data_IF_365454791711
#
_entry.id   IF_365454791711
#
_cell.length_a   1.000
_cell.length_b   1.000
_cell.length_c   1.000
_cell.angle_alpha   90.00
_cell.angle_beta   90.00
_cell.angle_gamma   90.00
#
_symmetry.space_group_name_H-M   'P 1'
#
loop_
_entity.id
_entity.type
_entity.pdbx_description
1 polymer ?
#
# COMPACT_ATOMS: atom_id res chain seq x y z
N UNK A 1 4.93 -4.24 31.39
CA UNK A 1 4.38 -5.35 30.49
C UNK A 1 3.48 -5.16 29.62
N UNK A 2 1.89 -5.38 29.98
CA UNK A 2 0.95 -5.09 28.87
C UNK A 2 0.80 -3.47 28.66
N UNK A 3 1.23 -2.69 29.18
CA UNK A 3 1.19 -0.76 28.19
C UNK A 3 2.37 -1.15 26.82
N UNK A 4 3.47 -2.12 27.72
CA UNK A 4 4.73 -2.09 26.70
C UNK A 4 4.57 -3.13 25.15
N UNK A 5 3.45 -4.33 25.65
CA UNK A 5 3.47 -5.29 24.96
C UNK A 5 1.78 -4.37 23.58
N UNK A 6 1.54 -3.92 24.57
CA UNK A 6 0.43 -3.11 23.50
C UNK A 6 1.36 -1.96 22.64
N UNK A 7 1.69 -1.36 23.00
CA UNK A 7 2.44 0.00 22.47
C UNK A 7 3.35 -1.31 21.02
N UNK A 8 4.08 -1.87 21.08
CA UNK A 8 4.64 -2.93 20.62
C UNK A 8 4.04 -3.18 19.61
N UNK A 9 2.82 -4.10 19.79
CA UNK A 9 1.82 -4.57 18.85
C UNK A 9 1.37 -3.08 17.76
N UNK A 10 0.95 -2.13 18.53
CA UNK A 10 0.61 -0.97 17.79
C UNK A 10 1.51 -0.37 16.89
N UNK A 11 2.69 -0.59 17.24
CA UNK A 11 4.25 0.50 16.81
C UNK A 11 4.31 -0.94 15.60
N UNK A 12 4.04 -2.22 15.78
CA UNK A 12 4.60 -3.06 14.49
C UNK A 12 3.00 -2.90 13.53
N UNK A 13 1.79 -2.61 13.61
CA UNK A 13 1.01 -2.68 13.13
C UNK A 13 1.07 -1.34 12.07
N UNK A 14 1.85 -0.14 12.85
CA UNK A 14 1.84 1.00 11.90
C UNK A 14 2.87 0.91 11.29
N UNK A 15 4.05 -0.28 11.90
CA UNK A 15 5.11 0.27 10.39
C UNK A 15 4.36 -0.77 9.18
N UNK A 16 3.91 -1.78 9.66
CA UNK A 16 3.36 -2.75 8.12
C UNK A 16 2.32 -2.37 7.51
N UNK A 17 1.82 -1.45 7.95
CA UNK A 17 1.12 -0.11 7.26
C UNK A 17 1.79 0.66 6.71
N UNK A 18 2.57 1.33 6.75
CA UNK A 18 3.24 2.34 6.33
C UNK A 18 4.07 1.80 5.13
N UNK A 19 5.09 0.36 5.44
CA UNK A 19 5.83 -0.42 4.54
C UNK A 19 3.97 -0.43 3.37
N UNK A 20 3.34 -1.27 4.11
CA UNK A 20 2.27 -1.38 2.68
C UNK A 20 1.94 -0.16 1.81
N UNK A 21 1.49 0.88 2.09
CA UNK A 21 1.03 2.17 1.65
C UNK A 21 2.27 3.00 0.94
N UNK A 22 3.60 2.57 1.29
CA UNK A 22 4.59 2.84 0.38
C UNK A 22 5.08 2.09 -0.49
N UNK A 23 4.90 0.81 -0.62
CA UNK A 23 5.01 -0.16 -1.45
C UNK A 23 3.89 -0.22 -2.68
N UNK A 24 2.99 0.20 -2.48
CA UNK A 24 1.72 0.03 -2.91
C UNK A 24 1.98 1.48 -4.40
N UNK A 25 2.23 2.91 -3.49
CA UNK A 25 3.07 4.12 -3.62
C UNK A 25 4.14 3.66 -5.17
N UNK A 26 4.98 3.46 -4.34
CA UNK A 26 6.14 2.56 -5.25
C UNK A 26 5.58 1.72 -6.54
N UNK A 27 4.87 0.70 -6.45
CA UNK A 27 4.17 0.25 -7.30
C UNK A 27 4.04 0.99 -7.99
N UNK A 28 2.74 1.42 -8.31
CA UNK A 28 2.11 2.79 -8.53
C UNK A 28 3.14 3.95 -9.54
N UNK A 29 3.89 4.52 -8.75
CA UNK A 29 4.77 5.07 -9.54
C UNK A 29 5.43 4.33 -10.44
N UNK A 30 5.97 3.52 -10.47
CA UNK A 30 6.93 2.32 -11.61
C UNK A 30 6.17 2.37 -12.68
N UNK A 31 4.69 1.61 -12.53
CA UNK A 31 3.88 1.35 -13.41
C UNK A 31 4.08 2.56 -14.32
N UNK A 32 3.51 3.67 -13.73
CA UNK A 32 3.45 5.23 -14.34
C UNK A 32 4.97 5.64 -15.26
N UNK A 33 5.80 5.20 -14.68
CA UNK A 33 7.07 5.35 -15.20
C UNK A 33 7.61 4.50 -16.57
N UNK A 34 7.19 2.74 -16.50
CA UNK A 34 7.49 2.54 -17.33
C UNK A 34 6.01 2.37 -18.10
N UNK A 35 4.99 3.35 -17.90
CA UNK A 35 3.86 2.87 -18.92
C UNK A 35 4.79 3.26 -20.34
N UNK A 36 5.11 4.54 -20.59
CA UNK A 36 6.01 4.85 -22.47
C UNK A 36 6.52 3.51 -23.19
N UNK A 37 7.40 2.78 -22.14
CA UNK A 37 7.95 1.66 -22.49
C UNK A 37 7.12 0.83 -22.60
N UNK A 38 5.95 0.38 -22.59
CA UNK A 38 4.77 -0.42 -22.00
C UNK A 38 4.20 0.27 -23.92
N UNK A 39 3.79 1.08 -23.74
CA UNK A 39 3.02 1.41 -24.84
C UNK A 39 3.47 2.19 -26.40
N UNK A 40 4.89 2.20 -26.18
CA UNK A 40 5.76 3.10 -27.27
C UNK A 40 6.20 1.76 -28.63
N UNK A 41 5.07 1.18 -28.85
CA UNK A 41 5.59 0.20 -29.97
C UNK A 41 4.90 0.11 -30.99
N UNK A 42 5.44 1.04 -31.51
CA UNK A 42 5.18 1.23 -33.28
C UNK A 42 6.56 1.61 -33.89
N UNK A 43 6.65 0.25 -34.40
CA UNK A 43 7.59 -0.40 -35.84
C UNK A 43 9.26 0.14 -36.01
N UNK A 44 9.65 1.53 -34.98
CA UNK A 44 11.08 1.42 -35.37
C UNK A 44 11.40 1.20 -33.62
N UNK A 45 10.87 0.36 -32.61
CA UNK A 45 11.43 -0.01 -31.12
C UNK A 45 12.02 -1.16 -31.21
N UNK A 46 13.15 -1.26 -32.15
CA UNK A 46 14.29 -2.01 -32.75
C UNK A 46 14.88 -2.61 -31.44
N UNK A 47 15.72 -1.56 -31.31
CA UNK A 47 16.78 -0.80 -30.33
C UNK A 47 16.68 -1.13 -28.94
N UNK A 48 15.60 -1.07 -27.57
CA UNK A 48 14.81 -0.89 -26.57
C UNK A 48 14.11 -2.29 -26.30
N UNK A 49 13.36 -1.85 -27.43
CA UNK A 49 12.50 -3.37 -27.15
C UNK A 49 12.97 -4.85 -27.47
N UNK A 50 14.05 -5.28 -27.13
CA UNK A 50 14.76 -6.82 -27.36
C UNK A 50 14.29 -7.88 -26.76
N UNK A 51 13.29 -7.44 -25.92
CA UNK A 51 12.66 -7.69 -24.75
C UNK A 51 11.25 -8.33 -25.27
N UNK A 52 10.51 -7.86 -26.87
CA UNK A 52 8.74 -7.89 -26.65
C UNK A 52 9.16 -8.35 -28.49
N UNK A 53 10.03 -8.72 -28.90
CA UNK A 53 9.72 -9.46 -29.99
C UNK A 53 9.43 -11.02 -28.86
N UNK A 54 8.65 -11.77 -29.73
CA UNK A 54 8.81 -13.01 -29.29
C UNK A 54 10.29 -13.38 -30.13
N UNK A 55 10.93 -13.91 -28.61
CA UNK A 55 12.33 -14.29 -28.83
C UNK A 55 12.83 -15.45 -30.10
N UNK A 56 13.65 -14.96 -31.19
CA UNK A 56 13.55 -16.03 -31.96
C UNK A 56 13.71 -17.82 -31.55
N UNK A 57 14.01 -18.02 -30.14
CA UNK A 57 13.84 -19.43 -30.07
C UNK A 57 12.83 -19.97 -29.54
N UNK A 58 11.88 -18.91 -29.58
CA UNK A 58 10.08 -19.13 -29.04
C UNK A 58 9.06 -18.75 -30.52
N UNK A 59 9.76 -18.26 -31.45
CA UNK A 59 8.97 -18.14 -32.98
C UNK A 59 8.45 -19.59 -33.44
N UNK A 60 9.25 -20.83 -33.02
CA UNK A 60 8.94 -22.22 -33.49
C UNK A 60 7.57 -22.72 -32.72
N UNK A 61 7.84 -22.41 -31.23
CA UNK A 61 6.80 -22.72 -30.50
C UNK A 61 5.50 -21.82 -30.34
N UNK A 62 5.43 -20.73 -30.65
CA UNK A 62 4.43 -20.21 -30.38
C UNK A 62 3.44 -20.40 -31.96
N UNK A 63 2.17 -21.10 -32.08
CA UNK A 63 1.34 -20.57 -32.90
C UNK A 63 0.62 -19.70 -33.45
N UNK A 64 0.59 -19.38 -35.07
CA UNK A 64 0.35 -17.91 -35.22
C UNK A 64 -0.49 -17.62 -34.95
N UNK A 65 -1.42 -18.19 -34.71
CA UNK A 65 -3.11 -18.32 -34.26
C UNK A 65 -3.03 -17.26 -32.99
N UNK A 66 -2.24 -17.39 -31.95
CA UNK A 66 -1.98 -16.98 -30.32
C UNK A 66 -1.24 -15.62 -30.46
N UNK A 67 -0.38 -15.33 -31.64
CA UNK A 67 0.66 -14.76 -31.81
C UNK A 67 -0.57 -13.51 -32.45
N UNK A 68 -1.83 -13.83 -33.68
CA UNK A 68 -2.81 -12.72 -33.75
C UNK A 68 -3.56 -12.57 -32.88
N UNK A 69 -4.28 -13.49 -32.27
CA UNK A 69 -4.74 -13.14 -30.91
C UNK A 69 -4.58 -12.29 -30.27
N UNK A 70 -3.40 -12.03 -29.66
CA UNK A 70 -2.24 -11.69 -28.83
C UNK A 70 -2.09 -9.73 -29.07
N UNK A 71 -2.09 -9.71 -30.55
CA UNK A 71 -1.74 -8.30 -30.98
C UNK A 71 -3.44 -8.04 -31.17
N UNK A 72 -4.39 -8.74 -31.26
CA UNK A 72 -5.87 -8.27 -31.51
C UNK A 72 -6.40 -7.89 -29.71
N UNK A 73 -5.75 -8.61 -28.60
CA UNK A 73 -6.21 -8.05 -27.79
C UNK A 73 -5.48 -6.64 -27.24
N UNK A 74 -4.05 -6.81 -27.47
CA UNK A 74 -3.15 -5.23 -27.81
C UNK A 74 -3.57 -4.48 -28.25
N UNK A 75 -4.22 -4.57 -29.41
CA UNK A 75 -5.15 -3.42 -30.16
C UNK A 75 -6.25 -3.16 -29.52
N UNK A 76 -7.00 -3.88 -28.23
CA UNK A 76 -8.34 -3.29 -28.68
C UNK A 76 -7.76 -2.97 -26.88
N UNK A 77 -6.74 -2.73 -26.67
CA UNK A 77 -5.89 -2.37 -25.10
C UNK A 77 -5.31 -0.64 -25.51
N UNK A 78 -5.24 -0.44 -27.00
CA UNK A 78 -4.65 1.05 -26.89
C UNK A 78 -5.42 2.09 -26.79
N UNK A 79 -7.06 1.86 -27.15
CA UNK A 79 -7.93 3.44 -26.40
C UNK A 79 -7.96 3.62 -24.88
N UNK A 80 -7.05 2.26 -24.23
CA UNK A 80 -7.37 2.43 -22.74
C UNK A 80 -6.23 3.17 -22.26
N UNK A 81 -5.33 2.23 -22.72
CA UNK A 81 -3.94 3.08 -22.31
C UNK A 81 -4.00 4.15 -22.78
N UNK A 82 -4.38 4.74 -23.60
CA UNK A 82 -4.33 6.07 -24.07
C UNK A 82 -4.89 6.73 -23.34
N UNK A 83 -6.17 6.71 -22.48
CA UNK A 83 -7.05 6.91 -21.57
C UNK A 83 -6.39 7.48 -20.37
N UNK A 84 -5.27 6.55 -20.24
CA UNK A 84 -4.24 6.65 -18.63
C UNK A 84 -3.20 7.15 -19.06
N UNK A 85 -2.92 6.93 -20.09
CA UNK A 85 -1.61 8.35 -20.35
C UNK A 85 -2.33 9.68 -20.64
N UNK A 86 -3.11 9.79 -20.97
CA UNK A 86 -4.29 11.49 -20.75
C UNK A 86 -4.30 11.71 -19.21
N UNK A 87 -4.04 10.97 -18.78
CA UNK A 87 -5.14 10.61 -16.93
C UNK A 87 -3.50 10.74 -16.17
N UNK A 88 -2.42 10.55 -17.05
CA UNK A 88 -0.80 10.23 -16.11
C UNK A 88 -0.64 11.43 -15.87
N UNK A 89 -0.81 13.19 -15.71
CA UNK A 89 -0.25 13.94 -15.35
C UNK A 89 -1.39 14.19 -14.24
N UNK A 90 -2.72 14.19 -14.18
CA UNK A 90 -3.28 14.43 -12.61
C UNK A 90 -3.13 13.32 -12.15
N UNK A 91 -3.11 12.17 -12.63
CA UNK A 91 -2.66 10.59 -11.42
C UNK A 91 -1.03 11.11 -10.99
N UNK A 92 -0.27 11.34 -11.06
CA UNK A 92 1.42 11.76 -10.73
C UNK A 92 1.02 12.76 -9.62
N UNK A 93 0.23 13.76 -9.53
CA UNK A 93 -0.10 15.08 -8.50
C UNK A 93 -0.90 14.22 -7.47
N UNK A 94 -1.94 13.14 -7.81
CA UNK A 94 -3.22 12.95 -7.22
C UNK A 94 -2.75 11.65 -6.50
N UNK A 95 -1.57 10.60 -7.15
CA UNK A 95 -1.11 9.87 -6.66
C UNK A 95 -0.36 10.03 -5.41
N UNK A 96 0.42 10.80 -5.51
CA UNK A 96 1.22 11.46 -4.33
C UNK A 96 0.23 12.02 -2.71
N UNK A 97 -0.75 12.88 -2.83
CA UNK A 97 -1.78 13.39 -2.40
C UNK A 97 -2.69 12.10 -1.97
N UNK A 98 -2.79 11.07 -2.70
CA UNK A 98 -3.82 9.97 -2.36
C UNK A 98 -3.30 9.05 -1.01
N UNK A 99 -1.87 9.33 -1.15
CA UNK A 99 -1.04 8.53 -0.46
C UNK A 99 -0.75 8.94 1.11
N UNK A 100 -0.26 10.45 0.71
CA UNK A 100 -0.54 11.44 2.23
C UNK A 100 -1.83 10.90 2.80
N UNK A 101 -2.72 11.07 2.00
CA UNK A 101 -4.20 10.96 2.81
C UNK A 101 -4.75 10.01 3.62
N UNK A 102 -4.08 8.67 2.70
CA UNK A 102 -4.71 7.32 2.95
C UNK A 102 -3.12 6.84 4.69
N UNK A 103 -2.09 7.14 4.04
CA UNK A 103 -0.97 6.74 4.94
C UNK A 103 -1.47 7.46 6.36
N UNK A 104 -1.74 9.12 6.52
CA UNK A 104 -2.10 10.42 7.55
C UNK A 104 -3.41 9.40 7.89
N UNK A 105 -4.67 9.00 6.91
CA UNK A 105 -5.71 8.72 8.31
C UNK A 105 -5.48 7.32 8.94
N UNK A 106 -5.04 6.40 8.34
CA UNK A 106 -4.49 5.03 8.97
C UNK A 106 -3.54 4.79 10.08
N UNK A 107 -2.51 6.27 9.94
CA UNK A 107 -1.69 6.54 11.33
C UNK A 107 -2.71 6.96 12.16
N UNK A 108 -3.32 7.94 11.89
CA UNK A 108 -4.18 8.70 12.89
C UNK A 108 -4.89 7.58 13.71
N UNK A 109 -5.73 6.62 13.01
CA UNK A 109 -6.66 6.00 13.21
C UNK A 109 -5.98 4.82 14.49
N UNK A 110 -4.46 4.42 14.13
CA UNK A 110 -3.63 3.25 14.78
C UNK A 110 -3.28 4.51 15.80
N UNK A 111 -3.38 5.66 16.30
CA UNK A 111 -2.86 6.08 17.58
C UNK A 111 -4.06 6.01 18.27
N UNK A 112 -5.14 6.53 17.81
CA UNK A 112 -6.11 6.76 18.45
C UNK A 112 -6.66 5.42 18.97
N UNK A 113 -6.66 4.31 18.32
CA UNK A 113 -6.34 2.52 18.83
C UNK A 113 -5.57 2.52 19.99
N UNK A 114 -4.76 2.94 19.83
CA UNK A 114 -3.43 2.88 20.92
C UNK A 114 -3.83 3.82 22.06
N UNK A 115 -4.33 4.54 21.95
CA UNK A 115 -4.57 5.63 22.84
C UNK A 115 -5.33 5.50 23.58
N UNK A 116 -6.80 4.44 23.10
CA UNK A 116 -8.17 3.97 23.67
C UNK A 116 -7.75 2.93 24.14
N UNK A 117 -7.14 2.44 23.38
CA UNK A 117 -6.32 0.52 24.30
C UNK A 117 -5.95 0.70 26.01
N UNK A 118 -4.74 2.18 25.56
CA UNK A 118 -4.27 2.77 27.01
C UNK A 118 -4.91 3.32 27.68
N UNK A 119 -6.23 3.89 27.88
CA UNK A 119 -7.21 4.36 28.52
C UNK A 119 -8.09 3.31 29.35
N UNK A 120 -8.20 2.17 28.49
CA UNK A 120 -9.24 1.17 28.80
C UNK A 120 -8.70 0.45 30.13
N UNK A 121 -7.22 -0.09 29.83
CA UNK A 121 -6.07 -0.46 30.91
C UNK A 121 -6.25 0.17 31.90
N UNK A 122 -6.12 1.56 32.19
CA UNK A 122 -5.71 2.27 32.97
C UNK A 122 -7.25 2.66 33.68
N UNK A 123 -8.53 3.00 33.30
CA UNK A 123 -10.12 2.75 34.09
C UNK A 123 -10.09 1.32 34.56
N UNK A 124 -9.89 0.38 33.81
CA UNK A 124 -9.85 -1.10 34.28
C UNK A 124 -9.12 -1.15 35.97
N UNK A 125 -7.79 -0.93 36.05
CA UNK A 125 -6.79 -0.92 37.16
C UNK A 125 -7.32 0.30 38.06
N UNK A 126 -7.86 1.64 37.80
CA UNK A 126 -8.69 2.19 38.63
C UNK A 126 -10.06 1.29 39.53
N UNK A 127 -10.65 0.45 38.69
CA UNK A 127 -11.43 -0.24 39.25
C UNK A 127 -11.08 -1.31 40.55
N UNK A 128 -10.42 -1.80 40.03
CA UNK A 128 -10.04 -3.40 40.77
C UNK A 128 -8.77 -2.54 41.77
N UNK A 129 -8.67 -1.56 41.92
CA UNK A 129 -8.00 -0.69 42.97
C UNK A 129 -8.56 -0.22 44.19
N UNK A 130 -10.09 0.15 44.30
CA UNK A 130 -10.72 0.72 45.10
C UNK A 130 -11.30 -0.15 46.19
N UNK A 131 -10.52 -2.02 46.08
CA UNK A 131 -10.67 -3.02 46.91
C UNK A 131 -9.42 -2.80 48.25
N UNK A 132 -8.85 -1.89 48.70
CA UNK A 132 -7.64 -1.57 49.81
C UNK A 132 -8.77 -1.65 51.02
N UNK A 133 -8.32 -2.48 52.23
CA UNK A 133 -8.83 -1.74 53.49
C UNK A 133 -8.30 -0.66 54.33
N UNK A 134 -9.33 0.23 54.24
CA UNK A 134 -9.08 1.23 55.20
C UNK A 134 -8.01 1.02 56.16
N UNK A 135 -7.28 2.27 56.63
CA UNK A 135 -6.25 1.76 57.50
C UNK A 135 -6.82 1.54 59.43
N UNK A 136 -7.12 0.83 59.85
CA UNK A 136 -7.79 0.81 60.87
C UNK A 136 -6.43 1.73 61.74
N UNK A 137 -6.43 2.63 62.32
CA UNK A 137 -5.46 3.44 62.92
C UNK A 137 -6.18 4.89 63.25
N UNK A 138 -6.99 4.89 63.79
CA UNK A 138 -7.53 6.40 64.74
C UNK A 138 -8.33 5.52 66.14
N UNK A 139 -6.61 5.54 66.82
CA UNK A 139 -7.29 5.28 68.31
C UNK A 139 -5.92 6.10 68.74
N UNK A 140 -6.41 7.42 69.66
CA UNK A 140 -6.26 8.03 70.86
C UNK A 140 -4.79 9.18 70.46
N UNK A 141 -5.88 10.45 70.90
CA UNK A 141 -5.52 10.89 72.31
C UNK A 141 -6.20 11.90 72.10
#
# INVERSE_FOLDING_TARGET
MLYALSWFLVSSLLALWSLSAWAIHAAAVWAVSNAGVLTGAPSDAASGAAGLRLPEWLAPWVPPEFAQALTSLLSGLGPAVESLLQATPALAGGLTVATWVLWGLGSALLIVLGAGLHLLIAMWRRRGGASGPRPAGQVAA
#
